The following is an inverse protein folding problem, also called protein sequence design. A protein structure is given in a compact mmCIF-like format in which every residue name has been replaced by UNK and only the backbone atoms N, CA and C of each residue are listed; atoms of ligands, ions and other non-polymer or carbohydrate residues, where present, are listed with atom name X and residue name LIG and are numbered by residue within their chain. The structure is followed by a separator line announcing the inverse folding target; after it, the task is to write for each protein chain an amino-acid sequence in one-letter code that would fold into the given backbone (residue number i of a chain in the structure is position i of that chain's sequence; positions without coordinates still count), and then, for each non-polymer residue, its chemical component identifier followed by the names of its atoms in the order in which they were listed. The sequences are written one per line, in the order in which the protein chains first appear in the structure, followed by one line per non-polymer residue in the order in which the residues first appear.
data_IF_610578367738
#
_entry.id   IF_610578367738
#
_cell.length_a   1.000
_cell.length_b   1.000
_cell.length_c   1.000
_cell.angle_alpha   90.00
_cell.angle_beta   90.00
_cell.angle_gamma   90.00
#
_symmetry.space_group_name_H-M   'P 1'
#
loop_
_entity.id
_entity.type
_entity.pdbx_description
1 polymer ?
#
# COMPACT_ATOMS: atom_id res chain seq x y z
N UNK A 1 8.79 22.57 -5.93
CA UNK A 1 9.32 21.19 -5.96
C UNK A 1 8.24 20.84 -6.12
N UNK A 2 7.64 20.25 -6.81
CA UNK A 2 6.40 19.28 -6.82
C UNK A 2 7.11 17.90 -6.33
N UNK A 3 6.09 17.76 -4.82
CA UNK A 3 6.34 16.67 -3.91
C UNK A 3 5.58 15.19 -4.67
N UNK A 4 4.46 15.50 -5.64
CA UNK A 4 3.82 14.98 -6.20
C UNK A 4 4.68 13.65 -6.83
N UNK A 5 3.93 12.31 -6.64
CA UNK A 5 4.58 11.27 -7.65
C UNK A 5 5.48 10.39 -7.26
N UNK A 6 5.93 10.56 -5.96
CA UNK A 6 7.08 9.67 -5.48
C UNK A 6 6.35 8.59 -3.97
N UNK A 7 6.31 7.94 -4.64
CA UNK A 7 6.83 6.59 -5.73
C UNK A 7 5.55 6.79 -6.33
N UNK A 8 6.24 7.07 -7.71
CA UNK A 8 5.40 6.53 -8.75
C UNK A 8 4.95 5.43 -9.42
N UNK A 9 4.13 4.76 -8.27
CA UNK A 9 3.86 3.26 -8.04
C UNK A 9 2.23 2.79 -8.76
N UNK A 10 1.87 2.33 -9.40
CA UNK A 10 0.23 1.72 -9.54
C UNK A 10 0.43 0.60 -8.74
N UNK A 11 -0.69 0.50 -7.34
CA UNK A 11 -0.26 -0.11 -6.41
C UNK A 11 -1.67 -1.39 -6.66
N UNK A 12 -2.33 -0.88 -7.96
CA UNK A 12 -3.03 -1.70 -7.93
C UNK A 12 -3.40 -3.04 -9.31
N UNK A 13 -1.88 -2.20 -9.60
CA UNK A 13 -1.55 -3.00 -10.59
C UNK A 13 -0.23 -4.51 -10.41
N UNK A 14 0.59 -3.95 -9.01
CA UNK A 14 1.39 -4.54 -8.51
C UNK A 14 0.65 -5.94 -7.61
N UNK A 15 1.02 -7.12 -8.16
CA UNK A 15 1.10 -8.48 -7.20
C UNK A 15 2.17 -9.82 -7.82
N UNK A 16 2.68 -10.57 -6.39
CA UNK A 16 3.66 -11.11 -6.19
C UNK A 16 2.83 -12.69 -6.35
N UNK A 17 2.87 -13.47 -7.54
CA UNK A 17 2.70 -14.45 -7.29
C UNK A 17 2.92 -15.39 -6.08
N UNK A 18 2.47 -16.26 -5.72
CA UNK A 18 2.47 -16.92 -4.45
C UNK A 18 3.07 -15.99 -3.53
N UNK A 19 2.84 -14.72 -3.03
CA UNK A 19 2.83 -14.32 -1.72
C UNK A 19 2.77 -15.05 -0.55
N UNK A 20 1.68 -15.89 -0.49
CA UNK A 20 1.62 -16.53 0.74
C UNK A 20 2.80 -17.40 1.18
N UNK A 21 3.96 -17.33 0.56
CA UNK A 21 5.04 -17.91 0.63
C UNK A 21 6.21 -17.22 1.43
N UNK A 22 6.05 -16.01 0.95
CA UNK A 22 6.89 -14.85 0.98
C UNK A 22 6.59 -14.31 2.29
N UNK A 23 5.17 -14.10 2.72
CA UNK A 23 4.22 -13.04 3.94
C UNK A 23 4.23 -13.79 4.50
N UNK A 24 3.85 -13.69 5.81
CA UNK A 24 3.03 -14.63 7.05
C UNK A 24 1.84 -13.98 6.79
N UNK A 25 0.35 -15.23 7.03
CA UNK A 25 -0.32 -15.07 6.86
C UNK A 25 -1.34 -14.16 7.50
N UNK A 26 -0.83 -13.63 8.60
CA UNK A 26 -1.66 -12.42 9.32
C UNK A 26 -1.32 -10.91 8.87
N UNK A 27 -0.15 -10.94 8.15
CA UNK A 27 0.38 -9.94 7.49
C UNK A 27 -0.37 -9.37 5.99
N UNK A 28 -0.23 -11.04 5.58
CA UNK A 28 -1.21 -11.18 4.17
C UNK A 28 -2.75 -10.32 4.22
N UNK A 29 -3.21 -10.87 5.47
CA UNK A 29 -4.70 -10.54 5.44
C UNK A 29 -4.87 -9.13 5.48
N UNK A 30 -3.54 -8.52 6.58
CA UNK A 30 -3.99 -7.10 6.48
C UNK A 30 -3.42 -6.02 4.90
N UNK A 31 -2.69 -6.83 3.95
CA UNK A 31 -2.56 -6.45 2.92
C UNK A 31 -3.62 -6.16 2.02
N UNK A 32 -3.99 -7.73 1.95
CA UNK A 32 -5.31 -7.63 1.12
C UNK A 32 -6.33 -7.05 1.77
N UNK A 33 -7.23 -6.60 2.98
CA UNK A 33 -7.76 -5.22 3.59
C UNK A 33 -7.17 -3.85 2.82
N UNK A 34 -6.08 -3.98 2.95
CA UNK A 34 -5.34 -2.80 2.62
C UNK A 34 -5.89 -2.29 0.92
N UNK A 35 -5.30 -3.21 0.30
CA UNK A 35 -6.01 -3.45 -1.37
C UNK A 35 -7.23 -3.27 -1.81
N UNK A 36 -8.28 -3.71 -0.77
CA UNK A 36 -9.46 -3.86 -1.00
C UNK A 36 -9.84 -2.36 -0.58
N UNK A 37 -9.54 -1.68 0.79
CA UNK A 37 -10.01 -0.30 0.33
C UNK A 37 -8.87 0.69 -0.72
N UNK A 38 -7.88 0.49 -1.19
CA UNK A 38 -7.29 1.21 -2.02
C UNK A 38 -7.82 1.22 -3.35
N UNK A 39 -8.43 0.15 -3.96
CA UNK A 39 -8.96 -0.40 -5.19
C UNK A 39 -10.38 0.72 -5.46
N UNK A 40 -10.48 1.00 -4.38
CA UNK A 40 -12.27 1.45 -4.37
C UNK A 40 -12.04 3.54 -4.77
N UNK A 41 -11.03 4.01 -4.57
CA UNK A 41 -10.07 5.28 -4.79
C UNK A 41 -9.69 4.94 -6.22
N UNK A 42 -9.20 6.76 -6.79
CA UNK A 42 -8.23 6.89 -7.86
C UNK A 42 -6.95 7.04 -7.43
N UNK A 43 -5.92 6.23 -8.35
CA UNK A 43 -4.96 6.03 -8.68
C UNK A 43 -3.88 6.89 -7.91
N UNK A 44 -4.24 8.64 -7.52
CA UNK A 44 -3.75 9.47 -6.72
C UNK A 44 -3.97 9.70 -5.58
N UNK A 45 -5.25 9.56 -5.43
CA UNK A 45 -5.82 9.54 -3.62
C UNK A 45 -5.31 8.47 -2.89
N UNK A 46 -4.97 7.68 -3.58
CA UNK A 46 -4.49 5.70 -2.94
C UNK A 46 -3.14 5.97 -2.37
N UNK A 47 -2.06 7.21 -3.63
CA UNK A 47 -0.54 7.28 -3.16
C UNK A 47 -1.13 8.60 -2.09
N UNK A 48 -1.85 9.48 -2.07
CA UNK A 48 -1.83 10.34 -0.94
C UNK A 48 -2.18 9.59 0.28
N UNK A 49 -3.51 9.07 0.36
CA UNK A 49 -3.77 7.82 1.88
C UNK A 49 -2.41 7.70 2.20
N UNK A 50 -1.37 6.36 1.65
CA UNK A 50 -0.56 5.83 1.69
C UNK A 50 0.69 6.65 2.22
N UNK A 51 0.99 7.61 1.33
CA UNK A 51 1.71 8.46 1.81
C UNK A 51 1.32 9.50 3.35
N UNK A 52 0.53 9.77 3.76
CA UNK A 52 -0.30 10.43 4.69
C UNK A 52 -0.18 9.38 5.93
N UNK A 53 0.03 8.28 5.63
CA UNK A 53 -0.17 7.26 6.87
C UNK A 53 0.96 6.80 7.13
N UNK A 54 2.32 6.23 5.92
CA UNK A 54 3.23 5.48 6.06
C UNK A 54 4.49 6.63 6.12
N UNK A 55 3.82 7.76 6.21
CA UNK A 55 5.07 8.68 7.34
C UNK A 55 4.15 9.09 8.38
N UNK A 56 3.50 8.80 8.92
CA UNK A 56 3.05 9.06 10.09
C UNK A 56 3.44 7.89 11.48
N UNK A 57 4.02 6.88 10.72
CA UNK A 57 4.61 5.89 11.28
C UNK A 57 5.94 5.62 11.12
N UNK A 58 6.44 4.92 11.94
CA UNK A 58 8.23 5.05 12.13
C UNK A 58 8.66 3.52 11.04
N UNK A 59 7.48 2.30 11.09
CA UNK A 59 7.93 1.25 10.41
C UNK A 59 6.60 0.71 9.75
N UNK A 60 6.55 -0.07 9.15
CA UNK A 60 5.08 -1.00 8.56
C UNK A 60 4.93 -1.74 9.82
N UNK A 61 4.83 -2.08 10.63
CA UNK A 61 5.03 -3.11 12.15
C UNK A 61 4.12 -1.70 12.73
N UNK A 62 4.15 -0.69 13.12
CA UNK A 62 3.40 0.38 13.74
C UNK A 62 1.90 0.78 13.13
N UNK A 63 2.05 0.59 11.46
CA UNK A 63 1.45 1.02 10.24
C UNK A 63 0.10 -0.47 10.73
#
# INVERSE_FOLDING_TARGET
MKKADIPAIDITKFGTRKEELLIDQAILNKIWVLRRILNRMGSVEEIELLHDKLFSTKSNADF
#
